data_IF_453504415059
#
_entry.id   IF_453504415059
#
_cell.length_a   1.000
_cell.length_b   1.000
_cell.length_c   1.000
_cell.angle_alpha   90.00
_cell.angle_beta   90.00
_cell.angle_gamma   90.00
#
_symmetry.space_group_name_H-M   'P 1'
#
loop_
_entity.id
_entity.type
_entity.pdbx_description
1 polymer ?
#
# COMPACT_ATOMS: atom_id res chain seq x y z
N UNK A 1 -8.15 4.93 -11.19
CA UNK A 1 -7.90 6.54 -11.92
C UNK A 1 -6.39 6.23 -12.51
N UNK A 2 -6.37 6.53 -13.60
CA UNK A 2 -5.30 6.32 -14.79
C UNK A 2 -4.20 7.04 -14.84
N UNK A 3 -4.27 8.32 -13.81
CA UNK A 3 -3.36 9.59 -13.67
C UNK A 3 -2.64 9.17 -12.49
N UNK A 4 -3.04 8.12 -11.90
CA UNK A 4 -2.06 7.77 -10.70
C UNK A 4 -1.88 6.79 -10.44
N UNK A 5 -1.89 5.28 -11.39
CA UNK A 5 -1.38 4.33 -10.87
C UNK A 5 -2.72 3.34 -10.27
N UNK A 6 -4.14 3.99 -10.27
CA UNK A 6 -5.09 3.21 -9.41
C UNK A 6 -5.88 2.71 -9.74
N UNK A 7 -6.70 1.30 -9.32
CA UNK A 7 -7.51 0.67 -9.47
C UNK A 7 -8.54 0.17 -8.43
N UNK A 8 -9.74 0.60 -8.58
CA UNK A 8 -10.82 0.29 -7.22
C UNK A 8 -11.78 -0.65 -7.81
N UNK A 9 -12.65 -1.59 -7.34
CA UNK A 9 -13.59 -2.45 -7.58
C UNK A 9 -14.38 -2.28 -6.17
N UNK A 10 -15.33 -1.79 -5.96
CA UNK A 10 -16.40 -2.20 -4.68
C UNK A 10 -17.41 -3.39 -5.62
N UNK A 11 -18.31 -3.98 -4.27
CA UNK A 11 -19.25 -4.95 -4.00
C UNK A 11 -19.86 -5.12 -3.15
N UNK A 12 -20.74 -5.52 -3.14
CA UNK A 12 -21.91 -5.63 -1.96
C UNK A 12 -21.29 -5.42 -0.45
N UNK A 13 -20.49 -6.68 -0.42
CA UNK A 13 -19.84 -7.23 0.81
C UNK A 13 -18.16 -7.21 1.00
N UNK A 14 -17.37 -6.54 -0.06
CA UNK A 14 -16.59 -6.18 -0.16
C UNK A 14 -15.25 -5.03 -1.62
N UNK A 15 -14.63 -4.79 -1.47
CA UNK A 15 -13.76 -3.78 -1.96
C UNK A 15 -12.69 -4.21 -2.38
N UNK A 16 -11.75 -3.70 -3.31
CA UNK A 16 -10.63 -4.28 -3.57
C UNK A 16 -9.86 -2.87 -4.35
N UNK A 17 -8.85 -2.67 -3.89
CA UNK A 17 -8.04 -1.23 -4.28
C UNK A 17 -6.17 -2.24 -5.15
N UNK A 18 -6.46 -1.86 -5.89
CA UNK A 18 -4.86 -1.87 -6.45
C UNK A 18 -3.92 -0.47 -6.64
N UNK A 19 -2.35 -0.48 -6.25
CA UNK A 19 -1.28 0.50 -6.22
C UNK A 19 -1.01 0.09 -7.80
N UNK A 20 -0.27 1.29 -8.24
CA UNK A 20 0.80 0.98 -9.21
C UNK A 20 1.27 1.64 -9.30
N UNK A 21 2.58 2.01 -10.27
CA UNK A 21 3.70 2.32 -10.23
C UNK A 21 4.10 3.15 -12.22
N UNK A 22 4.56 3.54 -13.03
CA UNK A 22 4.95 3.67 -14.37
C UNK A 22 6.46 4.72 -14.45
N UNK A 23 6.65 4.30 -15.70
CA UNK A 23 7.61 5.39 -15.63
C UNK A 23 7.00 7.19 -16.25
N UNK A 24 5.64 7.16 -15.61
CA UNK A 24 4.95 8.65 -15.49
C UNK A 24 4.56 8.79 -14.29
N UNK A 25 4.00 7.77 -13.55
CA UNK A 25 3.98 7.85 -12.35
C UNK A 25 4.95 7.48 -11.07
N UNK A 26 5.44 8.25 -9.95
CA UNK A 26 5.81 8.05 -8.98
C UNK A 26 4.69 7.00 -8.02
N UNK A 27 5.69 5.79 -7.69
CA UNK A 27 5.08 4.73 -6.91
C UNK A 27 5.13 5.33 -5.71
N UNK A 28 5.43 6.26 -4.61
CA UNK A 28 5.50 6.61 -3.27
C UNK A 28 6.71 7.71 -2.85
N UNK A 29 6.61 8.53 -2.07
CA UNK A 29 7.23 9.36 -1.43
C UNK A 29 8.19 8.98 -0.06
N UNK A 30 9.41 9.25 -0.19
CA UNK A 30 10.41 8.59 0.41
C UNK A 30 10.09 9.20 1.67
N UNK A 31 9.85 9.18 2.81
CA UNK A 31 10.41 9.88 4.18
C UNK A 31 11.61 9.51 4.61
N UNK A 32 12.55 10.28 4.22
CA UNK A 32 13.74 9.72 4.73
C UNK A 32 14.24 10.20 6.51
N UNK A 33 13.49 10.92 7.38
CA UNK A 33 13.21 11.38 8.66
C UNK A 33 12.87 10.27 9.52
N UNK A 34 13.62 8.98 9.63
CA UNK A 34 13.36 8.27 10.93
C UNK A 34 14.47 8.98 11.91
N UNK A 35 13.75 8.48 12.96
CA UNK A 35 14.70 8.44 14.28
C UNK A 35 15.91 7.52 13.90
N UNK A 36 16.87 8.05 14.59
CA UNK A 36 18.15 6.78 14.30
C UNK A 36 18.01 5.97 14.98
N UNK A 37 18.45 4.79 14.19
CA UNK A 37 17.95 3.15 14.84
C UNK A 37 16.71 3.24 14.71
N UNK A 38 16.04 3.22 14.43
CA UNK A 38 14.33 2.75 14.31
C UNK A 38 13.86 2.69 13.05
N UNK A 39 13.29 1.73 12.31
CA UNK A 39 13.02 0.96 11.04
C UNK A 39 11.54 1.49 11.76
N UNK A 40 10.52 2.93 10.85
CA UNK A 40 9.64 2.86 10.83
C UNK A 40 8.58 2.30 10.02
N UNK A 41 8.93 1.65 9.53
CA UNK A 41 7.97 0.49 8.22
C UNK A 41 8.15 0.80 6.85
N UNK A 42 7.03 1.39 6.32
CA UNK A 42 6.93 0.90 4.32
C UNK A 42 7.94 1.52 3.96
N UNK A 43 8.98 0.66 3.34
CA UNK A 43 10.01 1.28 1.89
C UNK A 43 8.66 1.12 1.17
N UNK A 44 8.61 2.10 0.47
CA UNK A 44 7.79 2.75 -0.70
C UNK A 44 7.62 1.66 -1.82
N UNK A 45 8.90 0.84 -2.12
CA UNK A 45 8.94 -0.36 -3.28
C UNK A 45 8.38 -1.03 -3.16
N UNK A 46 7.57 -1.60 -1.71
CA UNK A 46 6.68 -2.39 -2.13
C UNK A 46 5.00 -2.35 -2.38
N UNK A 47 4.56 -1.14 -1.81
CA UNK A 47 3.17 -0.77 -1.84
C UNK A 47 2.68 0.05 -3.10
N UNK A 48 4.11 -0.05 -3.69
CA UNK A 48 3.72 0.56 -5.11
C UNK A 48 3.91 -0.39 -6.47
N UNK A 49 4.25 -2.02 -6.20
CA UNK A 49 4.78 -2.85 -7.23
C UNK A 49 3.18 -3.65 -7.16
N UNK A 50 2.40 -2.86 -7.33
CA UNK A 50 0.55 -3.32 -7.65
C UNK A 50 0.49 -4.37 -6.77
N UNK A 51 0.55 -3.53 -5.51
CA UNK A 51 0.06 -4.04 -4.19
C UNK A 51 -1.54 -3.73 -4.00
N UNK A 52 -2.23 -4.59 -3.10
CA UNK A 52 -3.51 -4.43 -3.14
C UNK A 52 -4.33 -4.66 -2.14
N UNK A 53 -5.21 -4.22 -1.68
CA UNK A 53 -6.18 -4.00 -0.38
C UNK A 53 -7.25 -4.67 -0.68
N UNK A 54 -7.69 -6.07 0.31
CA UNK A 54 -8.84 -6.53 -0.27
C UNK A 54 -9.72 -5.69 1.80
N UNK A 55 -10.74 -5.12 1.57
CA UNK A 55 -11.25 -4.54 2.69
C UNK A 55 -12.95 -5.62 2.35
N UNK A 56 -13.23 -6.34 3.49
CA UNK A 56 -14.49 -6.95 4.15
C UNK A 56 -14.75 -6.12 5.03
N UNK A 57 -14.16 -6.33 6.13
CA UNK A 57 -14.74 -5.44 7.56
C UNK A 57 -14.38 -4.14 7.66
N UNK A 58 -13.17 -4.02 7.30
CA UNK A 58 -12.92 -2.35 7.47
C UNK A 58 -11.58 -2.10 8.46
N UNK A 59 -11.09 -2.94 8.89
CA UNK A 59 -10.30 -3.15 10.00
C UNK A 59 -8.70 -3.85 9.65
N UNK A 60 -9.02 -4.48 8.37
CA UNK A 60 -8.01 -5.47 7.85
C UNK A 60 -6.25 -5.00 7.87
N UNK A 61 -6.24 -3.76 7.81
CA UNK A 61 -4.82 -2.79 7.73
C UNK A 61 -4.50 -2.05 8.72
N UNK A 62 -5.87 -2.18 9.62
CA UNK A 62 -5.31 -1.06 10.86
C UNK A 62 -4.35 -1.58 11.89
N UNK A 63 -5.41 -2.75 12.26
CA UNK A 63 -4.68 -3.65 13.67
C UNK A 63 -3.12 -4.10 13.31
N UNK A 64 -2.96 -4.42 12.45
CA UNK A 64 -1.61 -4.95 11.50
C UNK A 64 -0.50 -4.10 11.02
N UNK A 65 -0.87 -2.93 11.20
CA UNK A 65 0.17 -2.09 10.44
C UNK A 65 1.63 -2.15 11.43
N UNK A 66 1.38 -2.34 12.73
CA UNK A 66 2.58 -2.13 13.47
C UNK A 66 3.61 -3.56 13.37
N UNK A 67 3.30 -4.91 12.94
CA UNK A 67 3.53 -6.11 12.73
C UNK A 67 3.56 -6.51 10.84
N UNK A 68 3.57 -5.76 10.43
CA UNK A 68 3.25 -5.57 9.19
C UNK A 68 5.05 -5.78 8.47
N UNK A 69 4.80 -6.95 7.41
CA UNK A 69 6.06 -7.53 7.32
C UNK A 69 5.76 -6.73 5.42
N UNK A 70 6.58 -5.17 5.38
CA UNK A 70 6.50 -4.67 3.98
C UNK A 70 7.08 -5.06 3.17
N UNK A 71 7.73 -5.89 3.31
CA UNK A 71 8.80 -6.98 1.66
C UNK A 71 7.42 -7.39 1.19
N UNK A 72 6.60 -7.82 2.01
CA UNK A 72 5.59 -8.82 1.47
C UNK A 72 4.02 -8.40 1.56
N UNK A 73 3.90 -6.99 1.04
CA UNK A 73 2.47 -6.32 1.20
C UNK A 73 1.72 -7.31 -0.11
N UNK A 74 -0.06 -6.98 0.23
CA UNK A 74 -0.55 -8.34 -0.63
C UNK A 74 -0.68 -7.77 -2.00
N UNK A 75 -0.70 -8.79 -2.95
CA UNK A 75 -0.61 -8.29 -4.55
C UNK A 75 0.71 -8.93 -5.15
#
# INVERSE_FOLDING_TARGET
MWRVGYASQMRENYGVNVKMDSNRIVGGEWRGSWPANQDQGNLIYWTSSASSTFMVDGDEYVSVFPTFDWAHSPG
#
